data_IF_557309757216
#
_entry.id   IF_557309757216
#
_cell.length_a   1.000
_cell.length_b   1.000
_cell.length_c   1.000
_cell.angle_alpha   90.00
_cell.angle_beta   90.00
_cell.angle_gamma   90.00
#
_symmetry.space_group_name_H-M   'P 1'
#
loop_
_entity.id
_entity.type
_entity.pdbx_description
1 polymer ?
2 water ?
#
# COMPACT_ATOMS: atom_id res chain seq x y z
N UNK A 1 9.70 6.35 8.97
CA UNK A 1 9.68 4.86 9.00
C UNK A 1 9.52 4.37 7.59
N UNK A 2 10.29 3.34 7.25
CA UNK A 2 10.03 2.60 6.03
C UNK A 2 9.03 1.50 6.39
N UNK A 3 7.80 1.64 5.90
CA UNK A 3 6.76 0.65 6.13
C UNK A 3 6.61 -0.28 4.91
N UNK A 4 6.48 -1.58 5.16
CA UNK A 4 6.14 -2.53 4.09
C UNK A 4 5.76 -3.87 4.70
N UNK A 5 4.60 -4.38 4.27
CA UNK A 5 4.15 -5.71 4.64
C UNK A 5 3.81 -6.46 3.36
N UNK A 6 4.21 -7.72 3.29
CA UNK A 6 3.81 -8.60 2.21
C UNK A 6 2.92 -9.72 2.74
N UNK A 7 1.76 -9.89 2.11
CA UNK A 7 0.87 -11.01 2.45
C UNK A 7 1.02 -12.04 1.37
N UNK A 8 1.04 -13.30 1.79
CA UNK A 8 1.12 -14.45 0.90
C UNK A 8 -0.13 -15.31 0.99
N UNK A 9 -0.55 -15.81 -0.17
CA UNK A 9 -1.72 -16.68 -0.32
C UNK A 9 -1.63 -17.96 0.54
N UNK A 10 -0.45 -18.57 0.56
CA UNK A 10 -0.28 -19.87 1.19
C UNK A 10 0.80 -19.79 2.27
N UNK A 11 0.82 -20.77 3.20
CA UNK A 11 1.90 -20.79 4.21
C UNK A 11 3.27 -20.93 3.55
N UNK A 12 4.32 -20.55 4.28
CA UNK A 12 5.70 -20.60 3.79
C UNK A 12 5.96 -19.76 2.54
N UNK A 13 5.27 -18.63 2.43
CA UNK A 13 5.57 -17.57 1.45
C UNK A 13 5.34 -18.00 0.01
N UNK A 14 4.34 -18.85 -0.16
CA UNK A 14 3.99 -19.42 -1.44
C UNK A 14 2.71 -18.80 -1.99
N UNK A 15 2.53 -18.90 -3.30
CA UNK A 15 1.33 -18.39 -3.96
C UNK A 15 1.40 -16.91 -4.25
N UNK A 16 0.25 -16.30 -4.51
CA UNK A 16 0.22 -14.88 -4.89
C UNK A 16 0.46 -14.00 -3.68
N UNK A 17 0.78 -12.73 -3.92
CA UNK A 17 1.08 -11.79 -2.84
C UNK A 17 0.25 -10.50 -2.92
N UNK A 18 0.26 -9.76 -1.82
CA UNK A 18 -0.35 -8.43 -1.74
C UNK A 18 0.66 -7.60 -0.96
N UNK A 19 0.83 -6.33 -1.33
CA UNK A 19 1.79 -5.47 -0.62
C UNK A 19 1.08 -4.22 -0.11
N UNK A 20 1.50 -3.72 1.05
CA UNK A 20 0.99 -2.45 1.57
C UNK A 20 2.00 -1.71 2.44
N UNK A 21 1.81 -0.40 2.56
CA UNK A 21 2.70 0.47 3.30
C UNK A 21 1.84 1.59 3.89
N UNK A 22 0.67 1.20 4.40
CA UNK A 22 -0.31 2.12 4.96
C UNK A 22 -1.33 1.32 5.76
N UNK A 23 -2.16 1.99 6.57
CA UNK A 23 -3.21 1.26 7.32
C UNK A 23 -4.16 0.59 6.34
N UNK A 24 -4.59 -0.63 6.64
CA UNK A 24 -5.62 -1.31 5.86
C UNK A 24 -6.86 -1.45 6.74
N UNK A 25 -7.84 -0.58 6.54
CA UNK A 25 -9.07 -0.60 7.35
C UNK A 25 -9.93 -1.84 7.08
N UNK A 26 -9.81 -2.38 5.88
CA UNK A 26 -10.64 -3.48 5.47
C UNK A 26 -9.89 -4.42 4.56
N UNK A 27 -9.50 -5.58 5.09
CA UNK A 27 -8.86 -6.61 4.25
C UNK A 27 -9.79 -7.07 3.09
N UNK A 28 -11.12 -7.27 3.37
CA UNK A 28 -12.01 -7.64 2.25
C UNK A 28 -11.98 -6.65 1.06
N UNK A 29 -12.06 -5.36 1.35
CA UNK A 29 -11.96 -4.32 0.31
C UNK A 29 -10.60 -4.36 -0.40
N UNK A 30 -9.54 -4.58 0.38
CA UNK A 30 -8.17 -4.72 -0.13
C UNK A 30 -7.99 -5.94 -1.07
N UNK A 31 -8.73 -7.04 -0.82
CA UNK A 31 -8.60 -8.24 -1.65
C UNK A 31 -9.77 -8.48 -2.61
N UNK A 32 -10.47 -7.42 -2.98
CA UNK A 32 -11.74 -7.54 -3.71
C UNK A 32 -11.58 -7.89 -5.20
N UNK A 33 -10.36 -7.78 -5.73
CA UNK A 33 -10.13 -8.07 -7.14
C UNK A 33 -10.22 -9.58 -7.42
N UNK A 34 -10.80 -9.92 -8.58
CA UNK A 34 -10.97 -11.32 -8.99
C UNK A 34 -9.64 -12.05 -9.22
N UNK A 35 -8.56 -11.29 -9.42
CA UNK A 35 -7.22 -11.86 -9.61
C UNK A 35 -6.45 -11.99 -8.29
N UNK A 36 -7.12 -11.63 -7.20
CA UNK A 36 -6.56 -11.78 -5.86
C UNK A 36 -6.87 -13.15 -5.26
N UNK A 37 -6.38 -13.36 -4.04
CA UNK A 37 -6.69 -14.54 -3.26
C UNK A 37 -7.49 -14.10 -2.04
N UNK A 38 -7.92 -15.07 -1.23
CA UNK A 38 -8.68 -14.78 -0.01
C UNK A 38 -8.15 -15.66 1.12
N UNK A 39 -8.01 -15.07 2.30
CA UNK A 39 -7.29 -15.71 3.40
C UNK A 39 -5.79 -15.49 3.23
N UNK A 40 -5.10 -15.29 4.35
CA UNK A 40 -3.68 -15.01 4.33
C UNK A 40 -3.01 -16.25 4.90
N UNK A 41 -2.10 -16.84 4.13
CA UNK A 41 -1.37 -18.06 4.57
C UNK A 41 -0.06 -17.78 5.31
N UNK A 42 0.64 -16.72 4.91
CA UNK A 42 1.85 -16.26 5.61
C UNK A 42 2.08 -14.75 5.39
N UNK A 43 2.96 -14.18 6.21
CA UNK A 43 3.25 -12.75 6.20
C UNK A 43 4.73 -12.49 6.40
N UNK A 44 5.29 -11.60 5.59
CA UNK A 44 6.56 -10.98 5.87
C UNK A 44 6.35 -9.51 6.21
N UNK A 45 6.75 -9.13 7.42
CA UNK A 45 6.79 -7.71 7.77
C UNK A 45 8.21 -7.23 7.47
N UNK A 46 8.32 -6.42 6.42
CA UNK A 46 9.63 -5.96 5.93
C UNK A 46 10.02 -4.72 6.72
N UNK A 47 9.05 -3.83 6.89
CA UNK A 47 9.31 -2.61 7.66
C UNK A 47 8.12 -2.20 8.48
N UNK A 48 8.40 -1.74 9.70
CA UNK A 48 7.40 -1.13 10.56
C UNK A 48 6.89 -2.06 11.64
N UNK A 49 6.07 -1.50 12.52
CA UNK A 49 5.47 -2.23 13.65
C UNK A 49 3.94 -2.11 13.46
N UNK A 50 3.25 -3.26 13.46
CA UNK A 50 1.85 -3.33 13.01
C UNK A 50 0.98 -4.07 14.02
N UNK A 51 -0.32 -3.77 14.03
CA UNK A 51 -1.31 -4.59 14.74
C UNK A 51 -2.18 -5.25 13.66
N UNK A 52 -2.37 -6.57 13.77
CA UNK A 52 -3.32 -7.28 12.92
C UNK A 52 -4.55 -7.54 13.77
N UNK A 53 -5.72 -7.29 13.19
CA UNK A 53 -6.99 -7.41 13.91
C UNK A 53 -7.91 -8.48 13.34
N UNK A 54 -8.67 -9.10 14.25
CA UNK A 54 -9.72 -10.05 13.92
C UNK A 54 -10.83 -9.47 13.02
N UNK A 55 -11.19 -8.21 13.23
CA UNK A 55 -12.31 -7.55 12.52
C UNK A 55 -11.87 -6.32 11.72
N UNK A 56 -12.74 -5.86 10.82
CA UNK A 56 -12.53 -4.63 10.05
C UNK A 56 -12.49 -3.42 10.98
N UNK A 57 -11.86 -2.34 10.52
CA UNK A 57 -11.87 -1.05 11.25
C UNK A 57 -11.21 -1.17 12.63
N UNK A 58 -10.20 -2.04 12.73
CA UNK A 58 -9.33 -2.17 13.92
C UNK A 58 -10.07 -2.60 15.18
N UNK A 59 -10.93 -3.59 15.02
CA UNK A 59 -11.76 -4.10 16.11
C UNK A 59 -11.45 -5.56 16.37
N UNK A 60 -11.96 -6.09 17.48
CA UNK A 60 -11.72 -7.49 17.84
C UNK A 60 -10.33 -7.75 18.39
N UNK A 61 -9.97 -9.03 18.50
CA UNK A 61 -8.68 -9.42 19.07
C UNK A 61 -7.52 -8.86 18.25
N UNK A 62 -6.46 -8.45 18.94
CA UNK A 62 -5.32 -7.79 18.30
C UNK A 62 -4.07 -8.64 18.45
N UNK A 63 -3.22 -8.63 17.41
CA UNK A 63 -1.92 -9.29 17.43
C UNK A 63 -0.83 -8.29 17.01
N UNK A 64 0.30 -8.31 17.70
CA UNK A 64 1.44 -7.44 17.37
C UNK A 64 2.40 -8.12 16.40
N UNK A 65 2.61 -7.47 15.26
CA UNK A 65 3.51 -7.95 14.23
C UNK A 65 4.65 -6.94 14.04
N UNK A 66 5.84 -7.37 14.44
CA UNK A 66 7.02 -6.57 14.24
C UNK A 66 7.75 -7.14 13.03
N UNK A 67 8.86 -6.54 12.64
CA UNK A 67 9.59 -7.00 11.46
C UNK A 67 10.02 -8.45 11.61
N UNK A 68 9.74 -9.26 10.58
CA UNK A 68 10.02 -10.68 10.63
C UNK A 68 9.35 -11.45 9.52
N UNK A 69 9.64 -12.75 9.47
CA UNK A 69 9.09 -13.69 8.49
C UNK A 69 8.20 -14.68 9.24
N UNK A 70 6.92 -14.68 8.89
CA UNK A 70 5.89 -15.48 9.59
C UNK A 70 5.30 -16.52 8.66
N UNK A 71 5.88 -17.71 8.70
CA UNK A 71 5.65 -18.73 7.68
C UNK A 71 4.34 -19.51 7.89
N UNK A 72 3.85 -19.51 9.13
CA UNK A 72 2.61 -20.21 9.51
C UNK A 72 2.13 -19.79 10.90
N UNK A 73 1.06 -20.42 11.39
CA UNK A 73 0.48 -20.05 12.68
C UNK A 73 1.40 -20.34 13.87
N UNK A 74 2.39 -21.21 13.68
CA UNK A 74 3.35 -21.48 14.75
C UNK A 74 4.29 -20.29 14.92
N UNK A 75 4.48 -19.54 13.84
CA UNK A 75 5.29 -18.32 13.85
C UNK A 75 4.50 -17.10 14.30
N UNK A 76 3.21 -17.07 13.99
CA UNK A 76 2.38 -15.91 14.27
C UNK A 76 0.95 -16.39 14.51
N UNK A 77 0.48 -16.18 15.73
CA UNK A 77 -0.86 -16.59 16.17
C UNK A 77 -1.98 -15.95 15.37
N UNK A 78 -1.72 -14.75 14.84
CA UNK A 78 -2.67 -14.06 13.98
C UNK A 78 -3.12 -14.94 12.80
N UNK A 79 -2.23 -15.81 12.33
CA UNK A 79 -2.52 -16.64 11.16
C UNK A 79 -3.40 -17.84 11.47
N UNK A 80 -3.75 -18.04 12.74
CA UNK A 80 -4.63 -19.17 13.09
C UNK A 80 -6.11 -18.84 12.83
N UNK A 81 -6.38 -17.69 12.21
CA UNK A 81 -7.73 -17.30 11.81
C UNK A 81 -7.71 -16.04 10.96
N UNK A 82 -8.89 -15.60 10.49
CA UNK A 82 -9.05 -14.39 9.67
C UNK A 82 -8.38 -13.16 10.28
N UNK A 83 -7.70 -12.40 9.43
CA UNK A 83 -7.18 -11.09 9.77
C UNK A 83 -7.94 -10.12 8.86
N UNK A 84 -8.63 -9.15 9.47
CA UNK A 84 -9.58 -8.30 8.74
C UNK A 84 -9.18 -6.81 8.64
N UNK A 85 -8.14 -6.40 9.38
CA UNK A 85 -7.54 -5.05 9.22
C UNK A 85 -6.13 -5.02 9.81
N UNK A 86 -5.33 -4.06 9.34
CA UNK A 86 -3.97 -3.86 9.83
C UNK A 86 -3.78 -2.37 10.10
N UNK A 87 -3.13 -2.04 11.21
CA UNK A 87 -2.80 -0.66 11.54
C UNK A 87 -1.30 -0.56 11.84
N UNK A 88 -0.58 0.40 11.26
CA UNK A 88 0.81 0.60 11.68
C UNK A 88 0.89 1.51 12.91
N UNK A 89 1.92 1.29 13.71
CA UNK A 89 2.11 2.05 14.95
C UNK A 89 3.20 3.11 14.77
N UNK A 90 3.07 4.25 15.47
CA UNK A 90 4.04 5.34 15.28
C UNK A 90 4.37 6.09 16.56
N UNK A 91 5.64 6.06 16.97
CA UNK A 91 6.14 6.90 18.07
C UNK A 91 6.31 8.40 17.71
N UNK A 92 6.29 9.26 18.73
CA UNK A 92 6.66 10.68 18.60
C UNK A 92 8.11 10.93 19.04
N UNK B 1 9.84 16.21 -22.25
CA UNK B 1 8.53 16.59 -21.66
C UNK B 1 8.70 17.00 -20.19
N UNK B 2 7.81 17.87 -19.72
CA UNK B 2 7.83 18.29 -18.33
C UNK B 2 7.11 17.26 -17.47
N UNK B 3 7.86 16.60 -16.59
CA UNK B 3 7.27 15.66 -15.62
C UNK B 3 7.13 16.28 -14.23
N UNK B 4 5.95 16.13 -13.63
CA UNK B 4 5.75 16.50 -12.22
C UNK B 4 4.48 15.89 -11.67
N UNK B 5 4.64 15.12 -10.60
CA UNK B 5 3.53 14.58 -9.83
C UNK B 5 3.66 15.07 -8.39
N UNK B 6 2.54 15.46 -7.81
CA UNK B 6 2.48 15.81 -6.39
C UNK B 6 1.53 14.85 -5.69
N UNK B 7 2.05 14.17 -4.68
CA UNK B 7 1.20 13.33 -3.82
C UNK B 7 0.80 14.12 -2.60
N UNK B 8 -0.43 13.92 -2.13
CA UNK B 8 -0.97 14.61 -0.95
C UNK B 8 -1.38 13.60 0.09
N UNK B 9 -1.09 13.94 1.34
CA UNK B 9 -1.45 13.12 2.49
C UNK B 9 -2.96 12.84 2.59
N UNK B 10 -3.76 13.83 2.21
CA UNK B 10 -5.20 13.78 2.43
C UNK B 10 -5.99 13.97 1.15
N UNK B 11 -7.23 13.45 1.09
CA UNK B 11 -8.05 13.73 -0.09
C UNK B 11 -8.25 15.23 -0.29
N UNK B 12 -8.57 15.62 -1.52
CA UNK B 12 -8.81 17.02 -1.90
C UNK B 12 -7.57 17.93 -1.78
N UNK B 13 -6.38 17.31 -1.90
CA UNK B 13 -5.10 18.03 -2.08
C UNK B 13 -4.71 18.82 -0.84
N UNK B 14 -4.90 18.19 0.31
CA UNK B 14 -4.63 18.78 1.63
C UNK B 14 -3.54 18.00 2.36
N UNK B 15 -2.94 18.65 3.35
CA UNK B 15 -1.91 18.02 4.16
C UNK B 15 -0.51 18.09 3.57
N UNK B 16 0.38 17.24 4.09
CA UNK B 16 1.76 17.20 3.63
C UNK B 16 1.85 16.67 2.20
N UNK B 17 2.94 16.96 1.50
CA UNK B 17 3.06 16.61 0.08
C UNK B 17 4.41 15.94 -0.20
N UNK B 18 4.45 15.20 -1.30
CA UNK B 18 5.68 14.68 -1.89
C UNK B 18 5.67 15.03 -3.37
N UNK B 19 6.83 15.34 -3.93
CA UNK B 19 6.94 15.70 -5.32
C UNK B 19 7.93 14.78 -6.02
N UNK B 20 7.67 14.50 -7.29
CA UNK B 20 8.63 13.74 -8.11
C UNK B 20 8.49 13.97 -9.62
N UNK B 21 9.58 13.70 -10.33
CA UNK B 21 9.72 13.99 -11.76
C UNK B 21 10.55 12.85 -12.40
N UNK B 22 10.31 11.63 -11.95
CA UNK B 22 11.07 10.44 -12.39
C UNK B 22 10.30 9.20 -12.00
N UNK B 23 10.69 8.04 -12.52
CA UNK B 23 10.03 6.78 -12.13
C UNK B 23 10.20 6.53 -10.63
N UNK B 24 9.17 5.97 -9.99
CA UNK B 24 9.26 5.68 -8.56
C UNK B 24 9.06 4.18 -8.42
N UNK B 25 10.15 3.45 -8.22
CA UNK B 25 10.09 1.99 -8.11
C UNK B 25 9.48 1.49 -6.77
N UNK B 26 9.52 2.34 -5.74
CA UNK B 26 9.01 1.98 -4.43
C UNK B 26 8.54 3.21 -3.72
N UNK B 27 7.22 3.35 -3.63
CA UNK B 27 6.62 4.42 -2.82
C UNK B 27 7.09 4.31 -1.35
N UNK B 28 7.11 3.10 -0.75
CA UNK B 28 7.63 2.99 0.63
C UNK B 28 9.01 3.62 0.82
N UNK B 29 9.96 3.33 -0.07
CA UNK B 29 11.30 3.91 0.07
C UNK B 29 11.24 5.43 -0.11
N UNK B 30 10.45 5.88 -1.07
CA UNK B 30 10.21 7.31 -1.32
C UNK B 30 9.63 8.00 -0.06
N UNK B 31 8.81 7.26 0.69
CA UNK B 31 8.14 7.79 1.88
C UNK B 31 8.76 7.37 3.23
N UNK B 32 10.03 6.94 3.20
CA UNK B 32 10.71 6.37 4.39
C UNK B 32 11.03 7.37 5.52
N UNK B 33 11.10 8.66 5.20
CA UNK B 33 11.43 9.67 6.21
C UNK B 33 10.38 9.75 7.32
N UNK B 34 10.84 9.97 8.55
CA UNK B 34 9.94 10.13 9.70
C UNK B 34 8.99 11.32 9.54
N UNK B 35 9.46 12.36 8.84
CA UNK B 35 8.64 13.54 8.55
C UNK B 35 7.67 13.34 7.38
N UNK B 36 7.69 12.14 6.79
CA UNK B 36 6.79 11.79 5.69
C UNK B 36 5.61 10.93 6.12
N UNK B 37 4.50 11.15 5.42
CA UNK B 37 3.23 10.48 5.66
C UNK B 37 3.18 9.10 4.97
N UNK B 38 2.10 8.35 5.21
CA UNK B 38 1.94 7.01 4.65
C UNK B 38 0.53 6.86 4.08
N UNK B 39 0.41 6.21 2.93
CA UNK B 39 -0.88 6.21 2.22
C UNK B 39 -1.09 7.55 1.51
N UNK B 40 -1.59 7.47 0.29
CA UNK B 40 -1.75 8.64 -0.55
C UNK B 40 -3.23 8.99 -0.55
N UNK B 41 -3.56 10.23 -0.18
CA UNK B 41 -4.96 10.69 -0.16
C UNK B 41 -5.47 11.26 -1.47
N UNK B 42 -4.59 11.95 -2.20
CA UNK B 42 -4.92 12.52 -3.49
C UNK B 42 -3.63 12.81 -4.27
N UNK B 43 -3.77 13.05 -5.56
CA UNK B 43 -2.65 13.22 -6.48
C UNK B 43 -3.00 14.28 -7.50
N UNK B 44 -2.06 15.21 -7.73
CA UNK B 44 -2.07 16.07 -8.91
C UNK B 44 -0.97 15.66 -9.88
N UNK B 45 -1.36 15.23 -11.08
CA UNK B 45 -0.43 15.01 -12.20
C UNK B 45 -0.34 16.32 -12.99
N UNK B 46 0.74 17.05 -12.72
CA UNK B 46 0.98 18.36 -13.31
C UNK B 46 1.62 18.17 -14.69
N UNK B 47 2.51 17.20 -14.80
CA UNK B 47 3.12 16.94 -16.08
C UNK B 47 3.42 15.48 -16.28
N UNK B 48 3.04 15.01 -17.46
CA UNK B 48 3.39 13.67 -17.90
C UNK B 48 2.22 12.71 -17.86
N UNK B 49 2.44 11.53 -18.44
CA UNK B 49 1.47 10.45 -18.46
C UNK B 49 2.10 9.32 -17.66
N UNK B 50 1.36 8.78 -16.69
CA UNK B 50 1.94 7.86 -15.71
C UNK B 50 1.08 6.62 -15.52
N UNK B 51 1.73 5.54 -15.13
CA UNK B 51 1.04 4.35 -14.64
C UNK B 51 1.27 4.26 -13.15
N UNK B 52 0.18 4.09 -12.41
CA UNK B 52 0.27 3.84 -10.98
C UNK B 52 0.02 2.34 -10.80
N UNK B 53 0.85 1.71 -9.97
CA UNK B 53 0.83 0.26 -9.74
C UNK B 53 0.48 -0.12 -8.31
N UNK B 54 -0.24 -1.22 -8.20
CA UNK B 54 -0.57 -1.86 -6.93
C UNK B 54 0.68 -2.28 -6.12
N UNK B 55 1.72 -2.76 -6.80
CA UNK B 55 2.91 -3.25 -6.12
C UNK B 55 4.16 -2.48 -6.52
N UNK B 56 5.21 -2.65 -5.72
CA UNK B 56 6.52 -2.08 -6.03
C UNK B 56 7.07 -2.65 -7.32
N UNK B 57 7.95 -1.88 -7.97
CA UNK B 57 8.67 -2.34 -9.16
C UNK B 57 7.70 -2.77 -10.27
N UNK B 58 6.63 -1.99 -10.42
CA UNK B 58 5.83 -1.95 -11.65
C UNK B 58 5.13 -3.29 -11.88
N UNK B 59 4.47 -3.73 -10.82
CA UNK B 59 3.78 -5.03 -10.73
C UNK B 59 2.37 -4.79 -10.24
N UNK B 60 1.46 -5.72 -10.53
CA UNK B 60 0.11 -5.68 -9.97
C UNK B 60 -0.87 -4.89 -10.82
N UNK B 61 -2.07 -4.68 -10.31
CA UNK B 61 -3.09 -3.89 -11.01
C UNK B 61 -2.56 -2.51 -11.39
N UNK B 62 -2.85 -2.10 -12.62
CA UNK B 62 -2.35 -0.82 -13.15
C UNK B 62 -3.47 0.19 -13.38
N UNK B 63 -3.16 1.45 -13.13
CA UNK B 63 -4.06 2.54 -13.47
C UNK B 63 -3.31 3.59 -14.30
N UNK B 64 -3.99 4.11 -15.31
CA UNK B 64 -3.46 5.19 -16.16
C UNK B 64 -3.82 6.57 -15.62
N UNK B 65 -2.80 7.38 -15.36
CA UNK B 65 -3.00 8.73 -14.81
C UNK B 65 -2.42 9.75 -15.79
N UNK B 66 -3.29 10.44 -16.52
CA UNK B 66 -2.85 11.53 -17.39
C UNK B 66 -2.87 12.83 -16.60
N UNK B 67 -2.38 13.91 -17.21
CA UNK B 67 -2.38 15.20 -16.53
C UNK B 67 -3.79 15.50 -16.02
N UNK B 68 -3.89 15.76 -14.72
CA UNK B 68 -5.20 15.95 -14.10
C UNK B 68 -5.09 16.01 -12.60
N UNK B 69 -6.24 16.06 -11.93
CA UNK B 69 -6.27 16.24 -10.49
C UNK B 69 -7.23 15.21 -9.95
N UNK B 70 -6.72 14.37 -9.06
CA UNK B 70 -7.44 13.19 -8.59
C UNK B 70 -7.66 13.31 -7.09
N UNK B 71 -8.85 13.75 -6.73
CA UNK B 71 -9.10 14.26 -5.38
C UNK B 71 -9.43 13.18 -4.35
N UNK B 72 -9.82 11.99 -4.84
CA UNK B 72 -10.25 10.88 -3.99
C UNK B 72 -10.48 9.63 -4.84
N UNK B 73 -10.83 8.50 -4.21
CA UNK B 73 -10.99 7.25 -4.94
C UNK B 73 -12.18 7.28 -5.91
N UNK B 74 -13.13 8.19 -5.70
CA UNK B 74 -14.23 8.34 -6.64
C UNK B 74 -13.72 8.90 -7.97
N UNK B 75 -12.77 9.83 -7.89
CA UNK B 75 -12.17 10.39 -9.11
C UNK B 75 -11.12 9.48 -9.76
N UNK B 76 -10.51 8.60 -8.97
CA UNK B 76 -9.44 7.76 -9.47
C UNK B 76 -9.33 6.46 -8.69
N UNK B 77 -9.70 5.36 -9.33
CA UNK B 77 -9.75 4.04 -8.69
C UNK B 77 -8.44 3.58 -8.07
N UNK B 78 -7.33 4.15 -8.54
CA UNK B 78 -6.01 3.88 -7.94
C UNK B 78 -5.95 4.24 -6.45
N UNK B 79 -6.69 5.28 -6.05
CA UNK B 79 -6.69 5.74 -4.66
C UNK B 79 -7.54 4.87 -3.72
N UNK B 80 -8.22 3.87 -4.28
CA UNK B 80 -9.01 2.91 -3.47
C UNK B 80 -8.12 2.00 -2.64
N UNK B 81 -6.88 1.82 -3.09
CA UNK B 81 -5.92 0.98 -2.36
C UNK B 81 -4.50 1.50 -2.42
N UNK B 82 -3.55 0.74 -1.85
CA UNK B 82 -2.14 1.15 -1.95
C UNK B 82 -1.70 1.39 -3.38
N UNK B 83 -0.95 2.47 -3.56
CA UNK B 83 -0.17 2.65 -4.76
C UNK B 83 1.30 2.51 -4.33
N UNK B 84 2.01 1.57 -4.96
CA UNK B 84 3.35 1.21 -4.50
C UNK B 84 4.48 1.52 -5.48
N UNK B 85 4.13 1.85 -6.72
CA UNK B 85 5.12 2.37 -7.69
C UNK B 85 4.49 3.23 -8.78
N UNK B 86 5.29 4.08 -9.43
CA UNK B 86 4.83 4.94 -10.52
C UNK B 86 5.81 4.90 -11.67
N UNK B 87 5.30 4.75 -12.89
CA UNK B 87 6.16 4.80 -14.06
C UNK B 87 5.64 5.83 -15.05
N UNK B 88 6.53 6.69 -15.55
CA UNK B 88 6.12 7.62 -16.58
C UNK B 88 6.26 7.00 -17.96
N UNK B 89 5.40 7.43 -18.86
CA UNK B 89 5.38 6.92 -20.22
C UNK B 89 6.07 7.92 -21.15
N UNK B 90 6.61 7.42 -22.25
CA UNK B 90 7.46 8.24 -23.10
C UNK B 90 7.40 7.72 -24.51
N UNK B 91 6.68 8.41 -25.38
CA UNK B 91 6.78 8.18 -26.82
C UNK B 91 8.26 8.21 -27.27
N UNK B 92 8.81 7.02 -27.51
CA UNK B 92 10.21 6.82 -27.93
C UNK B 92 11.28 7.32 -26.97
#
# INVERSE_FOLDING_TARGET
MNLKVILYEKPHFLGHTKEFSEHIDSVPTFLKSDKDFHGIGSIRVIGGVWVAYEKEHFKGQQFLLEEGDFEDSSACGALSGPIMSFRYLQAN
MNLKVILYEKPHFLGHTKEFSEHIDSVPTFLKSDKDFHGIGSIRVIGGVWVAYEKEHFKGQQFLLEEGDFEDSSACGALSGPIMSFRYLQAN
#
